data_IF_687248846459
#
_entry.id   IF_687248846459
#
_cell.length_a   1.000
_cell.length_b   1.000
_cell.length_c   1.000
_cell.angle_alpha   90.00
_cell.angle_beta   90.00
_cell.angle_gamma   90.00
#
_symmetry.space_group_name_H-M   'P 1'
#
loop_
_entity.id
_entity.type
_entity.pdbx_description
1 polymer ?
#
# COMPACT_ATOMS: atom_id res chain seq x y z
N UNK A 1 -15.98 -40.39 -70.19
CA UNK A 1 -16.81 -39.98 -69.37
C UNK A 1 -16.38 -38.27 -69.69
N UNK A 2 -16.80 -37.36 -70.14
CA UNK A 2 -16.94 -36.17 -70.01
C UNK A 2 -15.54 -35.37 -69.89
N UNK A 3 -15.41 -34.72 -71.04
CA UNK A 3 -14.40 -33.46 -71.24
C UNK A 3 -15.18 -32.24 -70.58
N UNK A 4 -14.84 -30.78 -70.66
CA UNK A 4 -13.40 -30.46 -70.97
C UNK A 4 -12.39 -29.06 -69.88
N UNK A 5 -11.32 -29.16 -70.72
CA UNK A 5 -10.80 -27.48 -70.28
C UNK A 5 -11.00 -26.67 -69.89
N UNK A 6 -10.34 -25.91 -69.16
CA UNK A 6 -9.88 -24.50 -69.43
C UNK A 6 -9.15 -23.65 -68.21
N UNK A 7 -7.96 -23.08 -68.37
CA UNK A 7 -7.78 -22.22 -68.03
C UNK A 7 -6.51 -21.63 -67.29
N UNK A 8 -5.18 -21.23 -67.58
CA UNK A 8 -4.36 -20.48 -66.67
C UNK A 8 -4.74 -19.03 -66.67
N UNK A 9 -3.89 -18.65 -65.62
CA UNK A 9 -3.51 -17.24 -65.82
C UNK A 9 -3.41 -16.49 -64.33
N UNK A 10 -1.64 -16.07 -64.48
CA UNK A 10 -0.76 -15.24 -63.36
C UNK A 10 -1.32 -14.46 -62.61
N UNK A 11 -0.17 -14.56 -61.80
CA UNK A 11 0.54 -13.83 -60.79
C UNK A 11 -0.15 -12.92 -59.79
N UNK A 12 -0.05 -12.86 -58.13
CA UNK A 12 0.46 -11.76 -57.35
C UNK A 12 1.29 -12.14 -56.54
N UNK A 13 3.04 -11.52 -56.36
CA UNK A 13 3.25 -11.44 -54.85
C UNK A 13 3.09 -10.82 -54.07
N UNK A 14 2.81 -10.72 -52.54
CA UNK A 14 2.85 -9.76 -51.98
C UNK A 14 3.29 -10.30 -50.57
N UNK A 15 4.58 -10.61 -50.25
CA UNK A 15 5.06 -10.06 -49.02
C UNK A 15 4.29 -10.95 -47.49
N UNK A 16 5.66 -11.44 -46.75
CA UNK A 16 5.61 -12.13 -45.63
C UNK A 16 5.75 -10.71 -44.59
N UNK A 17 5.05 -10.89 -42.95
CA UNK A 17 5.48 -10.63 -42.21
C UNK A 17 5.18 -11.55 -40.97
N UNK A 18 6.04 -11.68 -40.73
CA UNK A 18 6.18 -12.55 -39.47
C UNK A 18 5.55 -11.46 -38.11
N UNK A 19 4.65 -12.22 -37.49
CA UNK A 19 4.52 -12.00 -36.24
C UNK A 19 4.57 -12.94 -34.85
N UNK A 20 5.86 -12.83 -34.26
CA UNK A 20 6.47 -13.34 -33.62
C UNK A 20 6.06 -13.09 -32.30
N UNK A 21 5.80 -14.40 -31.34
CA UNK A 21 5.52 -14.25 -29.92
C UNK A 21 5.42 -13.20 -29.04
N UNK A 22 4.01 -12.21 -28.72
CA UNK A 22 4.52 -11.33 -28.10
C UNK A 22 4.34 -12.59 -26.94
N UNK A 23 5.13 -12.44 -25.71
CA UNK A 23 4.71 -13.21 -24.33
C UNK A 23 3.93 -12.67 -23.85
N UNK A 24 2.37 -13.68 -23.65
CA UNK A 24 1.22 -13.17 -23.23
C UNK A 24 1.65 -12.34 -21.97
N UNK A 25 0.95 -10.96 -21.41
CA UNK A 25 0.72 -10.75 -20.45
C UNK A 25 -0.57 -11.88 -19.89
N UNK A 26 0.23 -12.27 -18.35
CA UNK A 26 -0.85 -13.32 -18.08
C UNK A 26 -1.31 -12.35 -16.79
N UNK A 27 -2.81 -11.97 -17.53
CA UNK A 27 -3.95 -11.21 -16.84
C UNK A 27 -4.35 -12.65 -15.75
N UNK A 28 -3.34 -12.86 -14.58
CA UNK A 28 -4.21 -13.49 -13.55
C UNK A 28 -5.90 -13.43 -13.65
N UNK A 29 -6.48 -14.13 -14.18
CA UNK A 29 -8.10 -14.23 -14.49
C UNK A 29 -8.22 -15.06 -12.65
N UNK A 30 -8.45 -13.72 -11.87
CA UNK A 30 -8.91 -13.82 -10.37
C UNK A 30 -9.83 -15.03 -10.34
N UNK A 31 -9.55 -16.02 -10.17
CA UNK A 31 -10.39 -17.37 -9.83
C UNK A 31 -11.31 -17.32 -9.21
N UNK A 32 -12.53 -16.99 -9.40
CA UNK A 32 -13.47 -16.48 -8.90
C UNK A 32 -14.39 -17.10 -7.96
N UNK A 33 -13.73 -18.53 -7.59
CA UNK A 33 -14.34 -19.41 -6.73
C UNK A 33 -13.73 -19.87 -5.41
N UNK A 34 -13.18 -18.07 -4.64
CA UNK A 34 -12.78 -17.81 -3.49
C UNK A 34 -13.47 -17.16 -2.67
N UNK A 35 -14.13 -16.53 -1.54
CA UNK A 35 -14.69 -16.14 -0.85
C UNK A 35 -13.87 -14.49 -0.93
N UNK A 36 -14.79 -13.82 -0.31
CA UNK A 36 -14.64 -12.09 -0.33
C UNK A 36 -13.22 -12.12 0.62
N UNK A 37 -12.43 -11.31 0.02
CA UNK A 37 -11.21 -10.90 1.27
C UNK A 37 -11.46 -9.30 1.60
N UNK A 38 -11.27 -9.28 3.06
CA UNK A 38 -11.44 -7.99 3.41
C UNK A 38 -9.86 -8.23 3.90
N UNK A 39 -9.04 -7.27 3.48
CA UNK A 39 -7.92 -6.24 4.29
C UNK A 39 -7.84 -5.47 5.10
N UNK A 40 -7.64 -5.16 6.18
CA UNK A 40 -7.09 -3.83 7.34
C UNK A 40 -5.59 -3.62 7.46
N UNK A 41 -5.80 -2.65 5.97
CA UNK A 41 -4.63 -1.78 5.81
C UNK A 41 -3.53 -0.69 6.76
N UNK A 42 -4.42 -0.21 7.69
CA UNK A 42 -4.20 0.92 8.93
C UNK A 42 -4.20 -0.26 10.08
N UNK A 43 -3.16 0.37 11.07
CA UNK A 43 -3.12 0.02 12.52
C UNK A 43 -3.53 1.14 13.23
N UNK A 44 -3.04 2.48 12.87
CA UNK A 44 -3.37 3.57 13.77
C UNK A 44 -4.02 4.99 12.80
N UNK A 45 -5.07 5.94 13.41
CA UNK A 45 -5.42 6.88 13.18
C UNK A 45 -5.03 8.18 13.58
N UNK A 46 -4.82 9.19 12.95
CA UNK A 46 -4.90 10.60 13.62
C UNK A 46 -5.74 10.88 14.57
N UNK A 47 -6.04 11.66 15.18
CA UNK A 47 -6.86 12.22 16.17
C UNK A 47 -6.93 13.44 15.65
N UNK A 48 -8.77 13.99 16.07
CA UNK A 48 -9.27 14.70 15.24
C UNK A 48 -9.34 14.68 13.47
N UNK A 49 -9.57 14.16 12.70
CA UNK A 49 -9.12 13.81 11.54
C UNK A 49 -10.32 12.97 10.74
N UNK A 50 -10.30 13.53 9.34
CA UNK A 50 -11.41 12.51 8.85
C UNK A 50 -10.50 11.74 7.57
N UNK A 51 -10.60 10.72 7.60
CA UNK A 51 -10.34 9.44 6.69
C UNK A 51 -11.27 8.83 5.50
N UNK A 52 -10.23 8.27 4.33
CA UNK A 52 -11.29 7.75 3.93
C UNK A 52 -10.90 6.72 4.12
N UNK A 53 -12.15 5.69 3.80
CA UNK A 53 -11.95 4.27 4.42
C UNK A 53 -11.52 3.46 3.41
N UNK A 54 -11.31 3.78 2.24
CA UNK A 54 -10.28 3.23 1.40
C UNK A 54 -8.84 3.47 2.18
N UNK A 55 -7.89 4.04 2.43
CA UNK A 55 -6.59 4.22 3.39
C UNK A 55 -6.74 2.85 4.84
N UNK A 56 -7.78 2.39 5.11
CA UNK A 56 -8.06 1.59 6.12
C UNK A 56 -8.50 0.13 6.00
N UNK A 57 -9.16 -0.33 4.90
CA UNK A 57 -9.86 -1.24 4.65
C UNK A 57 -9.77 -1.55 3.11
N UNK A 58 -9.81 -2.21 2.43
CA UNK A 58 -9.58 -3.14 1.18
C UNK A 58 -10.44 -4.54 0.95
N UNK A 59 -11.25 -4.49 -0.23
CA UNK A 59 -11.61 -5.57 -0.12
C UNK A 59 -12.19 -5.57 -1.96
N UNK A 60 -12.22 -7.11 -2.22
CA UNK A 60 -12.39 -7.58 -3.50
C UNK A 60 -13.81 -8.04 -3.77
N UNK A 61 -14.70 -8.13 -3.27
CA UNK A 61 -16.27 -8.12 -2.83
C UNK A 61 -16.78 -6.44 -3.54
N UNK A 62 -18.05 -7.28 -4.46
CA UNK A 62 -19.04 -6.21 -4.49
C UNK A 62 -20.25 -6.28 -3.83
N UNK A 63 -20.09 -7.15 -3.16
CA UNK A 63 -21.62 -7.33 -1.90
C UNK A 63 -21.75 -6.16 -1.15
N UNK A 64 -23.04 -5.20 -1.25
CA UNK A 64 -23.51 -4.18 -0.52
C UNK A 64 -22.44 -3.75 1.13
N UNK A 65 -21.98 -3.22 1.54
CA UNK A 65 -20.71 -2.95 2.29
C UNK A 65 -21.58 -2.07 3.29
N UNK A 66 -21.72 -2.58 4.85
CA UNK A 66 -22.22 -1.96 5.77
C UNK A 66 -20.69 -1.74 6.87
N UNK A 67 -20.47 -0.34 7.33
CA UNK A 67 -19.41 -0.38 7.99
C UNK A 67 -19.89 0.32 9.39
N UNK A 68 -19.61 -0.08 10.95
CA UNK A 68 -20.20 -0.21 12.10
C UNK A 68 -19.38 0.34 12.73
N UNK A 69 -19.27 1.15 13.60
CA UNK A 69 -17.90 1.45 14.53
C UNK A 69 -18.45 1.75 16.35
N UNK A 70 -17.29 1.57 16.75
CA UNK A 70 -17.50 1.75 18.51
C UNK A 70 -16.30 2.33 18.65
N UNK A 71 -16.26 3.31 19.66
CA UNK A 71 -15.61 3.87 20.80
C UNK A 71 -14.67 5.53 19.94
N UNK A 72 -13.46 5.65 19.75
CA UNK A 72 -12.81 6.72 19.42
C UNK A 72 -13.15 7.29 17.69
N UNK A 73 -13.90 6.69 17.31
CA UNK A 73 -14.20 7.08 15.59
C UNK A 73 -16.11 6.63 15.26
N UNK A 74 -16.22 7.46 14.01
CA UNK A 74 -17.46 7.53 12.97
C UNK A 74 -17.58 7.20 12.20
N UNK A 75 -18.26 6.47 11.49
CA UNK A 75 -18.49 6.30 10.08
C UNK A 75 -19.66 7.95 9.59
N UNK A 76 -18.91 8.61 9.19
CA UNK A 76 -19.47 9.61 8.07
C UNK A 76 -19.34 9.70 6.29
N UNK A 77 -20.27 9.02 5.75
CA UNK A 77 -20.20 8.36 4.36
C UNK A 77 -18.99 7.66 3.82
N UNK A 78 -18.50 8.33 2.99
CA UNK A 78 -17.01 7.26 3.29
C UNK A 78 -15.83 7.51 3.70
N UNK A 79 -15.83 8.25 4.81
CA UNK A 79 -14.88 8.81 5.60
C UNK A 79 -14.72 7.85 7.05
N UNK A 80 -13.90 7.53 8.11
CA UNK A 80 -13.86 7.55 9.03
C UNK A 80 -13.78 8.80 9.68
N UNK A 81 -14.25 9.43 11.04
CA UNK A 81 -13.86 11.02 11.50
C UNK A 81 -13.51 10.25 13.11
N UNK A 82 -12.20 10.72 13.42
CA UNK A 82 -11.78 10.20 14.45
C UNK A 82 -11.98 11.73 15.54
N UNK A 83 -12.32 11.09 16.69
CA UNK A 83 -12.92 11.99 18.06
C UNK A 83 -11.72 12.46 18.56
N UNK A 84 -10.99 11.49 19.22
CA UNK A 84 -9.73 11.35 20.28
C UNK A 84 -9.21 10.27 20.34
N UNK A 85 -7.93 10.17 21.43
CA UNK A 85 -7.30 9.53 21.34
C UNK A 85 -8.00 7.99 21.94
N UNK A 86 -7.58 6.91 21.51
CA UNK A 86 -7.94 5.74 21.84
C UNK A 86 -8.34 4.63 21.33
N UNK A 87 -9.24 4.27 21.24
CA UNK A 87 -9.35 2.60 20.37
C UNK A 87 -10.65 2.87 19.66
N UNK A 88 -10.61 2.53 18.52
CA UNK A 88 -11.36 2.68 17.12
C UNK A 88 -12.03 1.13 16.84
N UNK A 89 -13.07 0.36 17.21
CA UNK A 89 -13.15 -0.79 17.26
C UNK A 89 -14.32 -0.46 15.31
N UNK A 90 -13.83 -1.32 14.58
CA UNK A 90 -14.61 -1.12 13.19
C UNK A 90 -14.67 -2.31 12.67
N UNK A 91 -16.41 -2.66 12.41
CA UNK A 91 -16.66 -4.35 11.94
C UNK A 91 -17.38 -3.62 10.78
N UNK A 92 -16.81 -3.96 9.67
CA UNK A 92 -17.70 -4.43 8.40
C UNK A 92 -17.67 -5.48 7.85
N UNK A 93 -19.46 -5.74 7.27
CA UNK A 93 -20.11 -6.27 7.04
C UNK A 93 -20.34 -6.62 5.62
N UNK A 94 -20.43 -7.59 4.93
CA UNK A 94 -20.79 -7.36 3.73
C UNK A 94 -21.95 -8.48 3.62
N UNK A 95 -22.74 -8.21 2.95
CA UNK A 95 -23.82 -8.81 2.34
C UNK A 95 -23.65 -9.93 1.70
N UNK A 96 -24.72 -11.22 1.87
CA UNK A 96 -24.59 -12.14 1.12
C UNK A 96 -25.39 -12.05 -0.32
N UNK A 97 -24.11 -13.09 -1.40
CA UNK A 97 -24.76 -12.44 -2.81
C UNK A 97 -25.27 -13.94 -2.77
N UNK A 98 -25.71 -14.25 -4.01
CA UNK A 98 -25.73 -15.53 -4.96
C UNK A 98 -24.83 -16.48 -4.87
N UNK A 99 -23.47 -15.55 -4.75
CA UNK A 99 -22.50 -16.80 -5.13
C UNK A 99 -21.79 -16.71 -3.72
N UNK A 100 -22.08 -16.30 -2.47
CA UNK A 100 -21.29 -15.98 -1.08
C UNK A 100 -22.05 -15.76 -0.28
N UNK A 101 -21.97 -16.38 0.91
CA UNK A 101 -22.29 -16.11 2.04
C UNK A 101 -22.18 -14.52 2.71
N UNK A 102 -23.04 -14.39 3.34
CA UNK A 102 -22.67 -12.95 4.15
C UNK A 102 -21.29 -13.47 5.03
N UNK A 103 -20.28 -12.35 5.17
CA UNK A 103 -19.46 -12.32 5.80
C UNK A 103 -18.85 -11.30 6.62
N UNK A 104 -18.35 -11.05 8.36
CA UNK A 104 -17.83 -9.81 9.15
C UNK A 104 -16.72 -10.44 9.05
N UNK A 105 -15.94 -9.09 9.37
CA UNK A 105 -14.50 -8.66 9.31
C UNK A 105 -14.23 -7.77 10.46
N UNK A 106 -13.41 -7.79 11.20
CA UNK A 106 -13.33 -6.81 12.49
C UNK A 106 -11.72 -6.20 12.72
N UNK A 107 -11.83 -5.41 12.92
CA UNK A 107 -10.21 -4.68 13.12
C UNK A 107 -10.57 -3.56 14.19
N UNK A 108 -9.31 -3.60 15.34
CA UNK A 108 -8.98 -2.61 16.12
C UNK A 108 -7.92 -2.25 16.25
N UNK A 109 -8.62 -0.75 15.65
CA UNK A 109 -7.31 0.30 15.26
C UNK A 109 -7.12 1.73 16.32
N UNK A 110 -6.25 2.01 16.45
CA UNK A 110 -5.46 2.94 17.90
C UNK A 110 -5.29 4.10 17.01
N UNK A 111 -6.44 4.83 17.70
CA UNK A 111 -6.48 6.48 17.36
C UNK A 111 -5.57 7.09 18.27
N UNK A 112 -4.27 7.93 17.84
CA UNK A 112 -2.97 8.15 18.21
C UNK A 112 -2.72 9.66 18.26
N UNK A 113 -1.73 10.56 18.81
CA UNK A 113 -1.95 11.80 18.09
C UNK A 113 -1.28 12.17 16.66
N UNK A 114 -1.20 12.52 16.52
CA UNK A 114 -0.27 12.87 14.96
C UNK A 114 1.46 13.34 15.85
N UNK A 115 2.02 12.19 15.11
CA UNK A 115 3.55 12.28 15.47
C UNK A 115 4.61 12.24 14.32
N UNK A 116 5.49 12.83 14.06
CA UNK A 116 6.51 13.54 13.08
C UNK A 116 7.25 12.23 13.69
N UNK A 117 8.07 11.96 13.00
CA UNK A 117 9.59 11.57 13.72
C UNK A 117 10.72 11.67 12.39
N UNK A 118 11.75 12.36 12.91
CA UNK A 118 13.04 12.56 12.11
C UNK A 118 14.06 11.53 11.96
N UNK A 119 14.14 10.57 11.43
CA UNK A 119 15.12 10.04 10.50
C UNK A 119 16.88 10.71 9.98
N UNK A 120 17.51 10.20 10.49
CA UNK A 120 19.09 10.35 10.69
C UNK A 120 19.91 9.48 9.86
N UNK A 121 19.86 9.09 8.30
CA UNK A 121 19.91 7.60 8.04
C UNK A 121 21.41 8.06 6.97
N UNK A 122 22.27 7.07 6.94
CA UNK A 122 23.50 7.01 6.17
C UNK A 122 22.51 7.02 4.78
N UNK A 123 23.56 7.96 3.48
CA UNK A 123 22.89 8.03 2.48
C UNK A 123 23.10 6.66 1.71
N UNK A 124 23.80 5.79 2.09
CA UNK A 124 23.72 4.43 1.15
C UNK A 124 22.63 3.47 1.63
N UNK A 125 21.65 3.82 2.80
CA UNK A 125 20.73 3.13 3.33
C UNK A 125 19.29 3.91 2.29
N UNK A 126 19.71 5.47 2.21
CA UNK A 126 18.56 6.10 1.72
C UNK A 126 17.33 5.09 0.81
N UNK A 127 17.56 4.47 -0.11
CA UNK A 127 16.33 3.83 -1.03
C UNK A 127 15.77 2.72 -0.39
N UNK A 128 16.39 2.09 0.88
CA UNK A 128 15.51 0.96 1.65
C UNK A 128 14.88 1.96 2.92
N UNK A 129 15.01 3.21 3.63
CA UNK A 129 14.89 3.81 4.18
C UNK A 129 13.50 4.98 3.70
N UNK A 130 13.34 4.71 2.60
CA UNK A 130 12.25 5.47 1.76
C UNK A 130 11.14 4.34 1.31
N UNK A 131 11.96 2.91 0.95
CA UNK A 131 10.80 1.97 0.98
C UNK A 131 10.15 1.54 1.95
N UNK A 132 10.67 1.59 3.38
CA UNK A 132 10.48 1.16 4.50
C UNK A 132 9.49 1.84 4.97
N UNK A 133 9.81 3.65 4.82
CA UNK A 133 8.92 4.71 5.44
C UNK A 133 7.60 4.66 4.94
N UNK A 134 7.64 4.41 3.61
CA UNK A 134 6.18 4.53 2.41
C UNK A 134 5.06 3.43 3.07
N UNK A 135 5.67 2.28 3.29
CA UNK A 135 5.00 0.93 3.67
C UNK A 135 5.01 1.46 5.76
N UNK A 136 5.30 2.09 6.11
CA UNK A 136 4.99 2.31 7.33
C UNK A 136 4.21 3.44 7.87
N UNK A 137 4.31 4.39 7.02
CA UNK A 137 3.23 5.39 6.91
C UNK A 137 2.04 5.09 5.95
N UNK A 138 1.61 4.35 5.83
CA UNK A 138 0.73 3.55 4.89
C UNK A 138 -0.18 2.91 6.12
N UNK A 139 0.73 2.10 6.84
CA UNK A 139 0.57 1.47 8.51
C UNK A 139 -0.07 2.19 9.35
N UNK A 140 0.59 2.94 9.48
CA UNK A 140 0.23 4.19 10.66
C UNK A 140 -0.29 5.64 10.51
N UNK A 141 -1.20 5.58 9.68
CA UNK A 141 -1.67 6.68 9.71
C UNK A 141 -1.51 8.08 10.91
N UNK A 142 -0.84 8.01 11.67
CA UNK A 142 -0.63 9.43 12.93
C UNK A 142 0.15 9.52 12.70
N UNK A 143 1.42 9.16 11.94
CA UNK A 143 2.74 8.83 11.66
C UNK A 143 2.98 9.72 10.35
N UNK A 144 4.03 10.61 10.36
CA UNK A 144 4.91 11.53 9.46
C UNK A 144 6.22 10.77 9.55
N UNK A 145 7.04 10.65 8.56
CA UNK A 145 8.41 10.43 8.64
C UNK A 145 9.19 11.49 7.80
N UNK A 146 10.14 12.13 8.55
CA UNK A 146 11.52 13.16 7.60
C UNK A 146 12.58 12.32 7.69
N UNK A 147 13.35 11.97 6.67
CA UNK A 147 14.51 11.84 6.62
C UNK A 147 15.56 12.71 6.29
N UNK A 148 16.73 12.42 6.57
CA UNK A 148 17.62 13.51 6.70
C UNK A 148 18.96 12.31 6.25
N UNK A 149 19.61 12.43 4.95
CA UNK A 149 20.23 11.17 4.11
C UNK A 149 21.68 12.11 4.25
N UNK A 150 22.62 12.00 5.07
CA UNK A 150 24.16 12.28 4.43
C UNK A 150 24.92 11.28 5.20
N UNK A 151 26.30 11.61 4.92
CA UNK A 151 27.46 10.67 5.31
C UNK A 151 27.65 10.09 6.79
N UNK A 152 27.64 9.14 7.42
CA UNK A 152 27.78 8.51 9.03
C UNK A 152 28.43 10.16 9.82
N UNK A 153 29.90 10.74 9.29
CA UNK A 153 30.53 11.67 9.63
C UNK A 153 30.04 12.80 10.13
N UNK A 154 29.26 13.36 9.02
CA UNK A 154 28.26 14.28 8.75
C UNK A 154 26.94 14.63 9.35
N UNK A 155 26.42 13.06 10.01
CA UNK A 155 25.32 12.89 10.30
C UNK A 155 25.99 13.41 11.91
N UNK A 156 26.91 12.49 12.21
CA UNK A 156 27.08 12.62 13.35
C UNK A 156 27.70 13.88 14.39
N UNK A 157 28.50 14.43 13.25
CA UNK A 157 28.31 16.33 13.54
C UNK A 157 27.50 17.21 13.59
N UNK A 158 25.98 17.21 12.76
CA UNK A 158 24.92 17.47 13.03
C UNK A 158 24.28 16.88 14.23
N UNK A 159 24.29 15.96 15.04
CA UNK A 159 23.77 15.50 16.28
C UNK A 159 24.24 15.87 17.34
N UNK A 160 26.19 16.11 17.39
CA UNK A 160 26.41 17.19 18.08
C UNK A 160 26.53 18.50 18.03
N UNK A 161 26.29 19.11 17.39
CA UNK A 161 25.68 20.15 17.38
C UNK A 161 23.87 20.56 17.64
N UNK A 162 23.43 19.79 17.74
CA UNK A 162 22.22 19.78 18.49
C UNK A 162 20.74 19.71 17.42
N UNK A 163 21.33 18.89 16.20
CA UNK A 163 20.25 18.57 14.94
C UNK A 163 19.17 17.42 15.94
N UNK A 164 17.80 18.13 15.56
CA UNK A 164 16.94 17.16 16.51
C UNK A 164 16.59 15.60 15.45
N UNK A 165 16.73 14.66 16.27
CA UNK A 165 16.73 13.50 15.58
C UNK A 165 15.78 12.02 16.76
N UNK A 166 15.41 11.42 16.11
CA UNK A 166 14.61 10.33 16.81
C UNK A 166 15.00 8.99 16.64
N UNK A 167 15.44 8.82 15.08
CA UNK A 167 16.50 7.91 15.14
C UNK A 167 17.56 7.64 13.95
N UNK A 168 18.39 7.20 14.49
CA UNK A 168 19.68 6.92 13.95
C UNK A 168 20.48 5.59 13.23
N UNK A 169 20.72 5.91 11.84
CA UNK A 169 21.15 4.68 11.23
C UNK A 169 22.38 5.40 10.47
N UNK A 170 23.48 4.22 10.93
CA UNK A 170 24.57 4.88 10.55
C UNK A 170 25.34 3.41 9.89
N UNK A 171 26.42 3.60 8.80
CA UNK A 171 27.27 2.59 8.14
C UNK A 171 28.48 1.79 8.82
N UNK A 172 28.67 2.38 9.63
CA UNK A 172 29.62 2.47 10.81
C UNK A 172 29.52 2.28 11.94
N UNK A 173 29.86 1.21 12.88
CA UNK A 173 29.94 1.70 14.64
C UNK A 173 30.56 2.68 14.94
N UNK A 174 31.75 2.90 14.38
CA UNK A 174 32.33 3.86 15.17
C UNK A 174 31.98 5.87 15.16
N UNK A 175 30.73 5.91 13.94
CA UNK A 175 30.33 7.25 14.32
C UNK A 175 28.87 6.91 15.08
N UNK A 176 28.42 6.22 15.44
CA UNK A 176 27.01 5.76 15.94
C UNK A 176 27.73 5.39 17.66
N UNK A 177 29.03 5.44 17.62
CA UNK A 177 29.85 5.53 18.90
C UNK A 177 30.08 6.93 19.42
N UNK A 178 30.26 7.58 18.42
CA UNK A 178 30.55 9.42 18.98
C UNK A 178 28.96 10.23 19.39
N UNK A 179 27.70 9.31 19.12
CA UNK A 179 26.41 10.13 18.91
C UNK A 179 25.26 9.52 20.56
N UNK A 180 26.19 8.08 20.96
CA UNK A 180 25.35 7.49 21.59
C UNK A 180 26.14 7.49 23.00
N UNK A 181 27.42 8.13 23.24
CA UNK A 181 28.27 8.54 24.57
C UNK A 181 27.81 9.44 25.05
#
# INVERSE_FOLDING_TARGET
>A
MFTPKLVAIRRLAVVAILAWFACGQFVSAKSYATAPTVVWLASSLPDSTRIEISRIVETDSTAQMKLNTRGSCDVKGKYIATQKVGICQIELRLAATPKFAAITSSAVIQVKKKTELTVLAAASLANSFEAIGKVFMAKYLNVSVKFNFAGSATLATQIQQGAPVDIVAMADTSNIEKVVA
#
